data_IF_964606927317
#
_entry.id   IF_964606927317
#
_cell.length_a   1.000
_cell.length_b   1.000
_cell.length_c   1.000
_cell.angle_alpha   90.00
_cell.angle_beta   90.00
_cell.angle_gamma   90.00
#
_symmetry.space_group_name_H-M   'P 1'
#
loop_
_entity.id
_entity.type
_entity.pdbx_description
1 polymer ?
#
# COMPACT_ATOMS: atom_id res chain seq x y z
N UNK A 1 78.05 34.63 11.68
CA UNK A 1 77.54 35.71 10.62
C UNK A 1 76.59 34.78 9.65
N UNK A 2 75.49 34.82 9.78
CA UNK A 2 74.54 34.81 9.27
C UNK A 2 74.25 34.02 8.04
N UNK A 3 72.26 33.08 8.24
CA UNK A 3 71.69 32.42 7.16
C UNK A 3 71.95 31.12 8.23
N UNK A 4 70.87 30.74 7.62
CA UNK A 4 69.09 31.21 7.21
C UNK A 4 68.23 30.01 7.74
N UNK A 5 66.99 30.36 7.90
CA UNK A 5 65.73 29.42 8.37
C UNK A 5 64.64 28.82 6.81
N UNK A 6 64.43 27.74 6.95
CA UNK A 6 63.39 27.02 6.70
C UNK A 6 63.03 25.66 7.11
N UNK A 7 62.24 25.88 7.96
CA UNK A 7 61.46 24.36 8.19
C UNK A 7 60.56 24.11 7.22
N UNK A 8 61.39 23.26 6.59
CA UNK A 8 60.13 22.62 5.07
C UNK A 8 58.63 22.05 5.68
N UNK A 9 58.28 23.14 4.94
CA UNK A 9 56.74 22.63 5.43
C UNK A 9 56.38 20.96 4.90
N UNK A 10 56.19 20.26 5.46
CA UNK A 10 55.46 18.83 5.33
C UNK A 10 53.96 19.10 5.93
N UNK A 11 53.61 19.56 4.85
CA UNK A 11 52.10 19.22 4.67
C UNK A 11 51.75 18.10 4.27
N UNK A 12 51.21 17.87 5.22
CA UNK A 12 50.53 16.48 5.68
C UNK A 12 49.35 15.98 5.63
N UNK A 13 49.04 15.93 3.60
CA UNK A 13 47.42 15.99 3.64
C UNK A 13 47.00 14.81 4.45
N UNK A 14 46.02 15.22 5.44
CA UNK A 14 45.48 14.34 6.39
C UNK A 14 44.71 13.91 5.39
N UNK A 15 44.40 12.86 4.92
CA UNK A 15 43.06 12.42 3.80
C UNK A 15 42.19 12.11 5.58
N UNK A 16 40.92 13.00 5.18
CA UNK A 16 39.78 12.11 6.35
C UNK A 16 39.19 11.09 5.30
N UNK A 17 39.83 9.61 5.69
CA UNK A 17 39.13 8.52 5.18
C UNK A 17 37.66 8.54 6.31
N UNK A 18 36.90 8.83 5.44
CA UNK A 18 35.38 8.76 5.84
C UNK A 18 34.97 7.38 5.59
N UNK A 19 35.27 6.50 6.89
CA UNK A 19 34.72 5.15 6.95
C UNK A 19 33.45 5.48 6.77
N UNK A 20 32.12 5.96 5.96
CA UNK A 20 31.51 5.35 5.94
C UNK A 20 30.84 4.12 5.55
N UNK A 21 30.05 3.36 6.56
CA UNK A 21 29.61 2.06 6.90
C UNK A 21 28.57 2.10 5.74
N UNK A 22 28.58 1.54 4.43
CA UNK A 22 27.31 1.40 3.26
C UNK A 22 26.81 0.02 3.64
N UNK A 23 25.33 0.38 4.05
CA UNK A 23 24.49 -1.23 4.18
C UNK A 23 24.13 -1.09 2.53
N UNK A 24 24.03 -2.82 2.15
CA UNK A 24 23.68 -2.73 0.99
C UNK A 24 22.35 -3.08 1.20
N UNK A 25 21.36 -3.18 -0.39
CA UNK A 25 19.45 -3.11 -0.38
C UNK A 25 18.99 -4.45 0.50
N UNK A 26 19.62 -4.96 1.14
CA UNK A 26 18.80 -6.50 1.81
C UNK A 26 18.30 -7.46 0.47
N UNK A 27 17.60 -8.11 1.28
CA UNK A 27 16.94 -9.59 0.56
C UNK A 27 15.66 -9.55 1.46
N UNK A 28 14.12 -9.50 1.08
CA UNK A 28 13.06 -9.97 1.47
C UNK A 28 12.89 -11.32 1.38
N UNK A 29 13.42 -11.99 2.47
CA UNK A 29 13.00 -13.72 2.37
C UNK A 29 11.06 -13.33 3.09
N UNK A 30 10.36 -14.60 2.40
CA UNK A 30 8.90 -14.84 3.07
C UNK A 30 8.90 -16.31 3.05
N UNK A 31 9.03 -16.97 3.94
CA UNK A 31 8.80 -17.88 4.45
C UNK A 31 7.51 -18.58 4.27
N UNK A 32 7.32 -19.41 3.88
CA UNK A 32 5.77 -19.91 3.57
C UNK A 32 5.93 -21.51 4.32
N UNK A 33 4.59 -21.93 4.55
CA UNK A 33 4.51 -23.41 5.51
C UNK A 33 3.13 -23.10 6.54
N UNK A 34 2.43 -22.41 6.90
CA UNK A 34 1.03 -22.00 7.45
C UNK A 34 -0.01 -22.58 6.28
N UNK A 35 -1.21 -23.14 6.92
CA UNK A 35 -2.25 -23.32 5.80
C UNK A 35 -2.82 -22.36 5.04
N UNK A 36 -3.02 -22.19 4.15
CA UNK A 36 -3.70 -21.29 3.60
C UNK A 36 -4.60 -20.87 3.82
N UNK A 37 -5.57 -19.61 3.87
CA UNK A 37 -6.65 -18.73 4.11
C UNK A 37 -6.94 -17.89 3.26
N UNK A 38 -8.27 -17.74 2.68
CA UNK A 38 -8.86 -16.95 2.18
C UNK A 38 -8.77 -15.60 2.43
N UNK A 39 -8.81 -14.48 2.13
CA UNK A 39 -9.24 -13.05 2.73
C UNK A 39 -10.86 -12.74 2.98
N UNK A 40 -11.00 -12.70 4.26
CA UNK A 40 -12.31 -11.87 4.43
C UNK A 40 -12.36 -10.17 4.01
N UNK A 41 -13.41 -10.33 3.09
CA UNK A 41 -13.52 -9.10 2.31
C UNK A 41 -15.13 -8.19 3.14
N UNK A 42 -14.46 -6.69 3.45
CA UNK A 42 -15.53 -5.92 3.71
C UNK A 42 -15.53 -5.26 3.50
N UNK A 43 -16.31 -4.41 3.03
CA UNK A 43 -16.68 -3.24 1.95
C UNK A 43 -17.79 -2.37 2.74
N UNK A 44 -17.02 -1.06 2.42
CA UNK A 44 -17.98 0.50 3.11
C UNK A 44 -18.30 1.43 2.03
N UNK A 45 -19.06 2.02 1.84
CA UNK A 45 -19.67 3.13 1.43
C UNK A 45 -18.75 4.26 1.90
N UNK A 46 -19.05 5.40 1.10
CA UNK A 46 -18.26 6.44 1.54
C UNK A 46 -18.87 7.57 2.81
N UNK A 47 -18.36 8.09 2.83
CA UNK A 47 -18.90 8.74 4.58
C UNK A 47 -19.73 9.94 3.71
N UNK A 48 -21.14 10.79 4.73
CA UNK A 48 -22.02 11.27 4.38
C UNK A 48 -20.89 12.62 4.64
N UNK A 49 -20.33 12.84 5.15
CA UNK A 49 -19.41 13.95 5.13
C UNK A 49 -18.19 14.19 4.51
N UNK A 50 -17.65 13.49 3.78
CA UNK A 50 -17.05 13.44 2.90
C UNK A 50 -17.40 14.12 1.40
N UNK A 51 -19.11 14.32 1.39
CA UNK A 51 -19.01 14.94 0.02
C UNK A 51 -19.59 16.53 0.36
N UNK A 52 -18.94 16.86 1.11
CA UNK A 52 -19.18 18.43 1.51
C UNK A 52 -17.57 18.60 0.85
N UNK A 53 -16.23 17.83 0.90
CA UNK A 53 -15.08 17.93 0.15
C UNK A 53 -15.23 17.71 -1.30
N UNK A 54 -16.20 17.08 -2.23
CA UNK A 54 -16.72 17.21 -3.25
C UNK A 54 -15.96 15.71 -3.86
N UNK A 55 -15.73 14.78 -2.55
CA UNK A 55 -15.10 13.35 -2.67
C UNK A 55 -16.03 12.27 -2.10
N UNK A 56 -15.91 11.09 -2.56
CA UNK A 56 -16.61 9.61 -2.08
C UNK A 56 -15.65 8.85 -2.42
N UNK A 57 -15.18 8.08 -0.90
CA UNK A 57 -14.43 6.89 -0.84
C UNK A 57 -15.00 5.64 -0.54
N UNK A 58 -15.04 4.63 -1.54
CA UNK A 58 -15.08 3.42 -1.31
C UNK A 58 -14.16 2.87 -0.58
N UNK A 59 -14.33 1.79 0.89
CA UNK A 59 -13.00 0.70 0.89
C UNK A 59 -13.29 -0.27 1.05
N UNK A 60 -12.59 -1.06 0.83
CA UNK A 60 -12.74 -2.23 0.49
C UNK A 60 -10.99 -3.10 1.60
N UNK A 61 -11.57 -3.27 2.72
CA UNK A 61 -10.92 -4.05 3.73
C UNK A 61 -10.54 -5.93 3.54
N UNK A 62 -9.61 -5.92 3.62
CA UNK A 62 -8.77 -7.45 3.37
C UNK A 62 -8.34 -8.27 4.30
N UNK A 63 -8.69 -8.63 5.01
CA UNK A 63 -8.38 -9.24 6.41
C UNK A 63 -8.25 -11.12 6.79
N UNK A 64 -7.21 -11.51 7.39
CA UNK A 64 -7.01 -12.56 7.41
C UNK A 64 -7.06 -13.40 6.41
N UNK A 65 -5.83 -13.29 5.77
CA UNK A 65 -5.34 -13.72 4.67
C UNK A 65 -4.26 -14.48 4.95
N UNK A 66 -3.82 -15.61 3.97
CA UNK A 66 -2.46 -16.29 3.72
C UNK A 66 -2.22 -17.36 2.89
N UNK A 67 -1.08 -16.51 2.09
CA UNK A 67 0.31 -16.12 1.94
C UNK A 67 -0.25 -14.26 1.62
N UNK A 68 0.55 -13.65 1.83
CA UNK A 68 0.42 -12.03 2.02
C UNK A 68 0.68 -11.40 0.46
N UNK A 69 0.10 -12.70 -0.49
CA UNK A 69 -0.09 -12.29 -1.83
C UNK A 69 -1.39 -11.89 -2.66
N UNK A 70 -2.21 -10.49 -2.48
CA UNK A 70 -3.34 -10.41 -3.34
C UNK A 70 -3.49 -9.74 -4.23
N UNK A 71 -4.20 -9.29 -5.39
CA UNK A 71 -4.76 -8.60 -6.26
C UNK A 71 -6.40 -7.95 -6.04
N UNK A 72 -6.41 -6.71 -6.07
CA UNK A 72 -7.12 -6.17 -6.12
C UNK A 72 -7.94 -5.13 -7.21
N UNK A 73 -9.02 -5.67 -7.59
CA UNK A 73 -9.30 -4.77 -9.10
C UNK A 73 -11.22 -4.07 -8.33
N UNK A 74 -11.23 -2.81 -9.09
CA UNK A 74 -12.66 -2.11 -8.98
C UNK A 74 -13.50 -2.20 -9.91
N UNK A 75 -14.66 -2.48 -9.65
CA UNK A 75 -15.53 -2.24 -10.91
C UNK A 75 -16.54 -1.45 -10.74
N UNK A 76 -17.09 -0.68 -11.60
CA UNK A 76 -18.89 0.33 -11.22
C UNK A 76 -19.46 -0.70 -12.22
N UNK A 77 -20.40 -0.99 -12.25
CA UNK A 77 -21.41 -1.58 -12.98
C UNK A 77 -21.24 -2.43 -14.40
N UNK A 78 -19.67 -3.44 -13.74
CA UNK A 78 -19.29 -4.54 -14.43
C UNK A 78 -17.68 -4.16 -15.10
N UNK A 79 -17.83 -2.72 -15.05
CA UNK A 79 -16.57 -2.01 -16.08
C UNK A 79 -15.50 -1.86 -14.95
N UNK A 80 -13.69 -2.24 -15.68
CA UNK A 80 -13.25 -2.05 -14.17
C UNK A 80 -12.84 -0.46 -14.59
N UNK A 81 -12.62 -0.05 -13.27
CA UNK A 81 -12.00 1.18 -12.67
C UNK A 81 -10.89 0.91 -12.11
N UNK A 82 -9.58 1.95 -12.71
CA UNK A 82 -8.46 1.77 -12.23
C UNK A 82 -8.13 3.30 -11.60
N UNK A 83 -8.59 4.37 -12.00
CA UNK A 83 -8.71 5.42 -11.52
C UNK A 83 -8.87 6.21 -9.89
N UNK A 84 -8.32 6.61 -9.61
CA UNK A 84 -8.27 6.51 -8.16
C UNK A 84 -8.48 5.48 -6.89
N UNK A 85 -7.85 4.34 -7.50
CA UNK A 85 -7.65 3.19 -6.86
C UNK A 85 -6.61 3.40 -5.79
N UNK A 86 -5.81 3.19 -4.71
CA UNK A 86 -4.94 2.69 -4.03
C UNK A 86 -4.97 1.55 -3.12
N UNK A 87 -4.37 0.74 -3.31
CA UNK A 87 -3.80 -0.10 -2.25
C UNK A 87 -2.61 -0.29 -1.31
N UNK A 88 -2.87 -0.57 -0.53
CA UNK A 88 -1.63 -0.37 0.60
C UNK A 88 -1.20 -1.81 0.70
N UNK A 89 0.73 -2.00 1.01
CA UNK A 89 1.07 -3.38 0.59
C UNK A 89 0.49 -4.20 2.55
N UNK A 90 0.19 -5.55 1.45
CA UNK A 90 -0.06 -6.64 2.99
C UNK A 90 0.73 -6.60 4.42
N UNK A 91 0.11 -6.53 5.34
CA UNK A 91 0.83 -6.43 6.42
C UNK A 91 0.60 -7.47 7.55
N UNK A 92 1.84 -8.13 7.60
CA UNK A 92 1.59 -9.01 8.79
C UNK A 92 0.87 -9.10 10.22
N UNK A 93 0.32 -9.56 10.36
CA UNK A 93 -0.69 -9.31 11.55
C UNK A 93 -0.53 -10.25 13.04
N UNK A 94 -0.47 -9.87 14.42
CA UNK A 94 -0.18 -10.26 15.60
C UNK A 94 -0.66 -12.65 15.00
N UNK A 95 -1.79 -12.66 14.12
CA UNK A 95 -2.07 -14.25 14.33
C UNK A 95 -1.46 -14.87 12.80
N UNK A 96 -0.20 -13.90 12.59
CA UNK A 96 0.74 -14.58 11.30
C UNK A 96 -0.46 -14.50 9.84
N UNK A 97 -1.50 -14.35 9.77
CA UNK A 97 -2.49 -13.82 8.54
C UNK A 97 -1.89 -12.20 8.14
N UNK A 98 -2.31 -11.73 7.43
CA UNK A 98 -2.07 -10.49 6.36
C UNK A 98 -3.39 -9.51 6.54
N UNK A 99 -3.47 -8.65 6.38
CA UNK A 99 -4.19 -7.20 6.75
C UNK A 99 -3.88 -6.66 5.18
N UNK A 100 -4.87 -5.78 4.40
CA UNK A 100 -4.71 -4.88 3.33
C UNK A 100 -5.80 -4.15 3.49
N UNK A 101 -5.54 -2.70 2.54
CA UNK A 101 -6.79 -2.16 2.34
C UNK A 101 -6.70 -1.83 0.61
N UNK A 102 -7.82 -1.57 -0.01
CA UNK A 102 -8.27 -0.69 -1.33
C UNK A 102 -8.94 0.17 -0.92
N UNK A 103 -8.66 1.37 -1.78
CA UNK A 103 -10.03 2.62 -1.57
C UNK A 103 -10.17 2.79 -3.16
N UNK A 104 -11.03 3.09 -3.39
CA UNK A 104 -11.87 3.97 -4.69
C UNK A 104 -11.93 5.41 -4.74
N UNK A 105 -11.39 6.62 -4.57
CA UNK A 105 -11.89 7.55 -4.78
C UNK A 105 -12.47 8.11 -6.28
N UNK A 106 -14.28 8.62 -5.38
CA UNK A 106 -14.73 8.82 -6.65
C UNK A 106 -15.22 10.47 -6.64
N UNK A 107 -15.58 11.39 -7.16
CA UNK A 107 -16.75 12.36 -6.93
C UNK A 107 -17.71 11.89 -6.32
N UNK A 108 -19.01 12.49 -5.23
CA UNK A 108 -19.92 12.12 -5.22
C UNK A 108 -21.60 12.13 -6.70
N UNK A 109 -20.85 13.05 -7.42
CA UNK A 109 -21.86 12.11 -8.67
C UNK A 109 -21.63 11.32 -9.83
N UNK A 110 -20.11 10.91 -9.72
CA UNK A 110 -19.74 9.35 -9.64
C UNK A 110 -20.55 8.38 -9.40
N UNK A 111 -20.11 8.31 -8.06
CA UNK A 111 -20.21 7.38 -7.05
C UNK A 111 -22.17 7.15 -7.21
N UNK A 112 -22.88 8.39 -7.17
CA UNK A 112 -24.70 8.31 -7.48
C UNK A 112 -24.91 7.99 -8.65
N UNK A 113 -24.01 8.05 -9.89
CA UNK A 113 -24.48 7.72 -11.09
C UNK A 113 -24.22 6.14 -11.65
N UNK A 114 -23.35 4.89 -10.37
CA UNK A 114 -23.25 3.91 -10.67
C UNK A 114 -24.29 3.15 -9.77
N UNK A 115 -24.88 1.89 -10.44
CA UNK A 115 -25.70 1.34 -9.89
C UNK A 115 -25.24 0.18 -8.75
N UNK A 116 -23.86 -0.21 -9.10
CA UNK A 116 -23.15 -1.01 -8.11
C UNK A 116 -21.56 -0.52 -8.47
N UNK A 117 -20.83 -0.95 -7.46
CA UNK A 117 -19.66 -1.09 -7.26
C UNK A 117 -18.76 -1.92 -6.44
N UNK A 118 -18.35 -2.35 -6.95
CA UNK A 118 -17.57 -3.79 -6.72
C UNK A 118 -16.01 -3.83 -6.54
N UNK A 119 -15.74 -4.65 -5.06
CA UNK A 119 -13.97 -5.11 -4.92
C UNK A 119 -14.26 -6.47 -5.24
N UNK A 120 -12.91 -6.47 -6.25
CA UNK A 120 -12.44 -8.01 -6.37
C UNK A 120 -11.58 -8.32 -6.27
N UNK A 121 -10.98 -9.23 -5.16
CA UNK A 121 -10.30 -10.06 -4.50
C UNK A 121 -9.49 -11.11 -5.03
N UNK A 122 -8.38 -10.99 -5.31
CA UNK A 122 -7.79 -12.63 -6.36
C UNK A 122 -6.75 -13.00 -4.74
N UNK A 123 -7.01 -14.09 -4.64
CA UNK A 123 -5.89 -14.99 -3.40
C UNK A 123 -5.66 -15.98 -4.01
N UNK A 124 -4.78 -16.63 -3.74
CA UNK A 124 -4.21 -18.59 -3.73
C UNK A 124 -4.97 -19.03 -3.20
N UNK A 125 -5.39 -19.05 -1.81
CA UNK A 125 -6.55 -19.57 -1.37
C UNK A 125 -8.06 -19.63 -1.56
N UNK A 126 -8.37 -18.59 -2.67
CA UNK A 126 -9.85 -18.15 -2.86
C UNK A 126 -10.34 -16.65 -3.62
N UNK A 127 -10.83 -16.62 -4.63
CA UNK A 127 -11.33 -15.39 -4.60
C UNK A 127 -12.58 -14.99 -4.24
N UNK A 128 -12.19 -13.98 -3.87
CA UNK A 128 -13.76 -13.38 -3.26
C UNK A 128 -14.03 -12.13 -3.64
N UNK A 129 -15.62 -11.69 -3.92
CA UNK A 129 -16.29 -10.28 -4.37
C UNK A 129 -17.20 -10.00 -3.54
N UNK A 130 -16.98 -7.65 -3.31
CA UNK A 130 -18.07 -7.69 -2.68
C UNK A 130 -18.58 -6.57 -3.02
N UNK A 131 -19.99 -6.13 -3.26
CA UNK A 131 -20.39 -5.05 -3.90
C UNK A 131 -21.66 -4.39 -3.11
N UNK A 132 -21.92 -2.75 -3.55
CA UNK A 132 -22.67 -1.73 -2.84
C UNK A 132 -22.77 -1.40 -4.20
N UNK A 133 -24.56 -1.21 -3.71
CA UNK A 133 -25.68 0.04 -4.32
C UNK A 133 -25.60 0.95 -3.33
N UNK A 134 -25.08 2.23 -4.18
CA UNK A 134 -25.13 3.70 -3.69
C UNK A 134 -26.47 3.90 -3.24
N UNK A 135 -27.81 3.33 -3.69
CA UNK A 135 -29.42 3.36 -3.27
C UNK A 135 -29.73 2.98 -1.64
N UNK A 136 -28.81 1.10 -1.40
CA UNK A 136 -28.69 0.74 0.03
C UNK A 136 -28.60 1.88 1.40
N UNK A 137 -27.51 2.51 0.71
CA UNK A 137 -26.78 3.22 1.60
C UNK A 137 -27.57 4.45 2.09
N UNK A 138 -28.40 5.12 1.85
CA UNK A 138 -29.38 6.31 2.62
C UNK A 138 -29.89 6.17 3.64
#
# INVERSE_FOLDING_TARGET
LEGGGAQGQQRFLQKSVSQCGVFGGGTRLTVLGQPKSAPTVSLFPPSSGEFNENKATVVCLLDSFYPGSVTVRWKADGTTINQGVQTTQPVKQSDNKYMASSYLTLTPDQWRSYQRVTCQVTHEAGNVEKSLAPSECS
#
